data_IF_159724105192
#
_entry.id   IF_159724105192
#
_cell.length_a   1.000
_cell.length_b   1.000
_cell.length_c   1.000
_cell.angle_alpha   90.00
_cell.angle_beta   90.00
_cell.angle_gamma   90.00
#
_symmetry.space_group_name_H-M   'P 1'
#
loop_
_entity.id
_entity.type
_entity.pdbx_description
1 polymer ?
#
# COMPACT_ATOMS: atom_id res chain seq x y z
N UNK A 1 3.30 -16.40 3.19
CA UNK A 1 2.08 -15.06 2.75
C UNK A 1 3.01 -13.84 1.96
N UNK A 2 2.68 -13.27 1.06
CA UNK A 2 3.18 -12.46 0.41
C UNK A 2 2.02 -10.96 0.13
N UNK A 3 3.07 -9.85 0.19
CA UNK A 3 2.52 -8.44 0.23
C UNK A 3 2.86 -7.40 -0.78
N UNK A 4 2.16 -6.86 -1.99
CA UNK A 4 2.48 -5.64 -2.51
C UNK A 4 1.78 -4.58 -2.23
N UNK A 5 2.78 -3.62 -2.22
CA UNK A 5 1.98 -2.21 -2.68
C UNK A 5 2.52 -1.76 -3.58
N UNK A 6 1.15 -1.11 -4.69
CA UNK A 6 1.42 -0.57 -5.92
C UNK A 6 0.93 1.14 -5.43
N UNK A 7 1.75 2.06 -5.71
CA UNK A 7 1.87 3.52 -5.88
C UNK A 7 2.03 3.92 -7.12
N UNK A 8 1.10 5.18 -7.58
CA UNK A 8 1.46 6.03 -8.93
C UNK A 8 2.60 6.89 -8.28
N UNK A 9 3.92 6.56 -9.08
CA UNK A 9 5.36 7.39 -9.31
C UNK A 9 5.22 8.69 -8.69
N UNK A 10 4.34 9.11 -9.61
CA UNK A 10 4.35 10.98 -10.22
C UNK A 10 3.13 11.26 -8.52
N UNK A 11 2.66 10.61 -7.90
CA UNK A 11 2.11 10.65 -6.69
C UNK A 11 2.56 10.69 -5.71
N UNK A 12 3.99 10.19 -5.64
CA UNK A 12 4.32 9.36 -4.53
C UNK A 12 5.79 10.85 -4.39
N UNK A 13 6.13 11.30 -5.83
CA UNK A 13 7.24 12.03 -6.17
C UNK A 13 6.65 13.64 -5.77
N UNK A 14 5.15 13.62 -5.57
CA UNK A 14 4.78 15.46 -5.90
C UNK A 14 4.52 15.55 -7.04
N UNK A 15 5.29 14.87 -8.37
CA UNK A 15 4.78 15.50 -9.76
C UNK A 15 3.92 15.58 -10.05
N UNK A 16 2.58 14.85 -9.75
CA UNK A 16 0.94 15.43 -10.24
C UNK A 16 0.60 16.47 -9.47
N UNK A 17 0.95 17.70 -8.68
CA UNK A 17 1.19 18.76 -7.81
C UNK A 17 0.10 18.43 -6.88
N UNK A 18 -0.69 17.47 -6.71
CA UNK A 18 -1.59 17.37 -5.59
C UNK A 18 -0.71 17.00 -4.13
N UNK A 19 -0.76 17.93 -3.48
CA UNK A 19 0.03 17.59 -2.19
C UNK A 19 -0.48 16.75 -1.37
N UNK A 20 -1.63 16.86 -0.98
CA UNK A 20 -2.64 16.14 -0.58
C UNK A 20 -2.72 14.52 -0.40
N UNK A 21 -2.64 13.99 -1.92
CA UNK A 21 -2.16 12.77 -2.69
C UNK A 21 -0.78 12.74 -2.22
N UNK A 22 -0.35 13.15 -2.41
CA UNK A 22 1.55 13.26 -2.23
C UNK A 22 1.59 12.45 -0.98
N UNK A 23 1.75 13.33 0.45
CA UNK A 23 1.50 13.04 1.67
C UNK A 23 0.68 11.43 1.85
N UNK A 24 -0.59 11.44 1.68
CA UNK A 24 -1.03 9.75 1.90
C UNK A 24 -0.21 8.82 0.64
N UNK A 25 0.16 8.70 -0.42
CA UNK A 25 0.89 7.88 -0.80
C UNK A 25 2.56 7.88 -0.17
N UNK A 26 3.47 9.19 0.33
CA UNK A 26 4.42 8.33 1.14
C UNK A 26 4.40 7.77 2.34
N UNK A 27 2.97 8.36 3.24
CA UNK A 27 2.48 7.60 4.27
C UNK A 27 2.25 5.94 3.90
N UNK A 28 1.97 5.62 2.98
CA UNK A 28 1.52 4.02 2.52
C UNK A 28 3.33 4.04 2.28
N UNK A 29 3.80 4.09 1.50
CA UNK A 29 4.98 3.35 1.44
C UNK A 29 6.04 3.59 2.67
N UNK A 30 5.84 4.33 3.48
CA UNK A 30 6.59 4.38 4.88
C UNK A 30 6.26 3.22 5.64
N UNK A 31 4.78 3.16 5.38
CA UNK A 31 4.65 2.19 6.69
C UNK A 31 4.40 0.92 5.88
N UNK A 32 4.49 0.19 4.59
CA UNK A 32 4.81 -0.25 3.72
C UNK A 32 6.46 -0.71 4.11
N UNK A 33 7.49 0.14 3.69
CA UNK A 33 8.79 0.04 4.06
C UNK A 33 9.00 -0.36 5.17
N UNK A 34 8.45 0.42 6.85
CA UNK A 34 8.84 -0.14 8.02
C UNK A 34 7.88 -1.91 8.28
N UNK A 35 7.09 -1.84 7.47
CA UNK A 35 6.59 -3.55 7.73
C UNK A 35 7.56 -4.26 7.17
N UNK A 36 8.02 -3.89 6.02
CA UNK A 36 8.99 -5.17 4.86
C UNK A 36 10.15 -5.05 6.32
N UNK A 37 10.75 -4.26 7.13
CA UNK A 37 11.75 -4.56 8.10
C UNK A 37 11.44 -6.29 9.44
N UNK A 38 9.76 -5.80 9.33
CA UNK A 38 9.21 -6.68 10.62
C UNK A 38 8.95 -7.51 9.75
N UNK A 39 8.41 -8.55 8.28
CA UNK A 39 8.02 -9.25 7.96
C UNK A 39 7.68 -10.53 8.18
N UNK A 40 8.78 -11.19 9.10
CA UNK A 40 9.11 -12.25 9.88
C UNK A 40 7.94 -12.57 10.67
N UNK A 41 7.74 -11.08 11.65
CA UNK A 41 7.48 -10.72 12.98
C UNK A 41 5.55 -11.51 12.06
N UNK A 42 5.41 -11.06 11.37
CA UNK A 42 3.64 -11.62 11.01
C UNK A 42 3.64 -11.99 9.73
N UNK A 43 5.09 -13.50 9.38
CA UNK A 43 5.00 -14.84 8.63
C UNK A 43 4.66 -13.95 7.48
N UNK A 44 5.34 -12.70 6.87
CA UNK A 44 5.25 -12.40 5.51
C UNK A 44 6.60 -12.57 5.14
N UNK A 45 6.85 -13.50 4.07
CA UNK A 45 7.47 -14.10 3.15
C UNK A 45 8.42 -13.28 2.29
N UNK A 46 7.26 -11.87 1.93
CA UNK A 46 8.07 -10.95 1.33
C UNK A 46 6.84 -10.01 1.35
N UNK A 47 7.60 -8.27 0.87
CA UNK A 47 7.22 -7.27 0.73
C UNK A 47 7.20 -6.45 -0.15
N UNK A 48 7.27 -6.19 -0.99
CA UNK A 48 7.38 -5.41 -2.80
C UNK A 48 6.38 -3.80 -2.52
N UNK A 49 7.04 -3.11 -2.96
CA UNK A 49 7.09 -1.96 -3.11
C UNK A 49 6.88 -0.99 -4.56
N UNK A 50 5.80 -1.15 -5.37
CA UNK A 50 5.90 -0.78 -6.81
C UNK A 50 5.64 0.30 -6.92
N UNK A 51 6.66 0.72 -7.59
CA UNK A 51 6.11 2.75 -7.94
C UNK A 51 5.85 2.73 -9.40
N UNK A 52 4.31 2.81 -9.82
CA UNK A 52 4.11 2.77 -11.20
C UNK A 52 4.16 4.07 -12.11
N UNK A 53 4.49 4.18 -13.39
CA UNK A 53 4.66 5.37 -14.13
C UNK A 53 3.74 5.63 -14.31
N UNK A 54 2.60 6.56 -15.37
CA UNK A 54 1.40 6.89 -15.66
C UNK A 54 1.42 5.94 -16.93
N UNK A 55 0.58 5.28 -16.94
CA UNK A 55 0.33 4.67 -18.65
C UNK A 55 1.19 3.31 -18.38
N UNK A 56 2.39 3.33 -17.78
CA UNK A 56 2.30 1.71 -17.65
C UNK A 56 1.20 0.95 -17.04
N UNK A 57 0.99 -0.41 -17.79
CA UNK A 57 -0.28 -1.40 -17.12
C UNK A 57 0.21 -1.89 -15.85
N UNK A 58 1.55 -1.46 -15.21
CA UNK A 58 2.42 -1.80 -13.48
C UNK A 58 2.23 -3.28 -13.57
N UNK A 59 3.54 -3.72 -14.10
CA UNK A 59 4.06 -5.30 -14.00
C UNK A 59 4.37 -4.65 -12.91
N UNK A 60 3.79 -6.19 -12.28
CA UNK A 60 3.54 -6.66 -10.89
C UNK A 60 5.09 -6.98 -10.43
N UNK A 61 5.73 -6.59 -9.24
CA UNK A 61 7.34 -6.90 -9.07
C UNK A 61 7.14 -8.35 -8.92
N UNK A 62 6.13 -8.81 -8.15
CA UNK A 62 6.06 -10.08 -7.71
C UNK A 62 4.78 -10.79 -7.84
N UNK A 63 3.54 -10.29 -7.77
CA UNK A 63 2.08 -10.54 -8.09
C UNK A 63 1.25 -10.38 -9.00
N UNK A 64 1.45 -11.22 -9.79
CA UNK A 64 0.64 -10.42 -11.58
C UNK A 64 -1.33 -10.02 -11.33
N UNK A 65 -1.77 -9.32 -10.46
CA UNK A 65 -2.89 -8.99 -10.35
C UNK A 65 -2.79 -7.46 -11.03
N UNK A 66 -3.84 -7.55 -11.44
CA UNK A 66 -4.32 -6.03 -11.95
C UNK A 66 -5.94 -5.72 -11.80
N UNK A 67 -5.85 -4.92 -11.22
CA UNK A 67 -7.12 -3.60 -10.58
C UNK A 67 -7.74 -3.00 -11.63
N UNK A 68 -8.57 -2.96 -12.06
CA UNK A 68 -9.56 -2.17 -13.07
C UNK A 68 -10.76 -1.36 -11.74
N UNK A 69 -11.13 -0.46 -12.37
CA UNK A 69 -12.44 0.32 -11.69
C UNK A 69 -13.36 0.80 -12.94
N UNK A 70 -14.42 1.25 -12.38
CA UNK A 70 -15.42 2.00 -13.32
C UNK A 70 -15.37 3.60 -13.08
N UNK A 71 -15.09 4.43 -13.47
CA UNK A 71 -14.99 6.00 -13.86
C UNK A 71 -15.39 6.60 -14.74
N UNK A 72 -16.41 7.05 -14.38
CA UNK A 72 -17.50 8.13 -15.92
C UNK A 72 -18.04 7.17 -16.71
N UNK A 73 -18.02 6.08 -16.51
CA UNK A 73 -18.69 4.75 -17.32
C UNK A 73 -17.71 4.27 -18.51
N UNK A 74 -16.37 4.27 -17.79
CA UNK A 74 -15.30 4.19 -18.54
C UNK A 74 -14.22 3.38 -17.72
N UNK A 75 -14.06 2.10 -18.31
CA UNK A 75 -13.00 1.00 -17.38
C UNK A 75 -11.68 1.61 -17.29
N UNK A 76 -11.34 1.85 -16.36
CA UNK A 76 -9.57 2.84 -15.68
C UNK A 76 -8.73 1.70 -14.38
N UNK A 77 -7.83 1.34 -14.96
CA UNK A 77 -6.67 1.12 -14.50
C UNK A 77 -6.46 1.46 -13.51
N UNK A 78 -6.57 1.52 -11.62
CA UNK A 78 -5.82 1.26 -10.45
C UNK A 78 -4.17 1.51 -10.72
N UNK A 79 -4.05 2.83 -10.24
CA UNK A 79 -2.63 3.03 -10.32
C UNK A 79 -2.11 2.46 -8.56
N UNK A 80 -3.05 2.32 -8.09
CA UNK A 80 -2.51 2.30 -6.37
C UNK A 80 -3.48 1.45 -6.06
N UNK A 81 -2.54 0.29 -5.31
CA UNK A 81 -3.52 -0.53 -4.81
C UNK A 81 -2.15 -1.76 -4.01
N UNK A 82 -3.31 -2.56 -2.94
CA UNK A 82 -2.48 -3.14 -2.28
C UNK A 82 -2.96 -4.77 -2.17
N UNK A 83 -2.21 -5.49 -2.86
CA UNK A 83 -1.96 -6.79 -2.90
C UNK A 83 -1.46 -7.99 -1.62
N UNK A 84 -2.14 -8.65 -1.08
CA UNK A 84 -1.94 -9.49 -0.10
C UNK A 84 -2.20 -11.23 -1.08
N UNK A 85 -1.30 -11.92 -0.53
CA UNK A 85 -1.50 -13.32 -1.10
C UNK A 85 -0.98 -14.10 0.21
N UNK A 86 -2.20 -14.99 0.59
CA UNK A 86 -2.21 -15.62 1.69
C UNK A 86 -1.61 -17.18 1.63
N UNK A 87 -1.60 -17.55 2.36
CA UNK A 87 -1.16 -19.41 2.43
C UNK A 87 -1.79 -20.28 2.26
N UNK A 88 -3.06 -19.93 1.78
CA UNK A 88 -3.95 -20.96 0.59
C UNK A 88 -4.25 -20.61 -1.09
N UNK A 89 -3.24 -19.57 -0.82
CA UNK A 89 -3.17 -18.96 -2.74
C UNK A 89 -4.25 -17.59 -3.11
N UNK A 90 -4.99 -17.62 -1.85
CA UNK A 90 -6.22 -16.33 -1.91
C UNK A 90 -5.71 -15.02 -1.90
N UNK A 91 -5.60 -14.10 -2.89
CA UNK A 91 -5.67 -13.25 -2.90
C UNK A 91 -6.69 -11.84 -2.54
N UNK A 92 -6.38 -11.09 -1.76
CA UNK A 92 -7.12 -9.91 -1.21
C UNK A 92 -6.53 -8.54 -1.69
N UNK A 93 -7.17 -7.95 -2.24
CA UNK A 93 -7.16 -6.76 -2.90
C UNK A 93 -7.66 -5.46 -2.49
N UNK A 94 -6.83 -4.34 -2.11
CA UNK A 94 -7.39 -3.06 -1.85
C UNK A 94 -6.97 -2.17 -2.92
N UNK A 95 -8.16 -1.37 -3.38
CA UNK A 95 -7.46 -0.59 -4.14
C UNK A 95 -7.96 1.08 -3.70
N UNK A 96 -8.46 1.06 -2.58
CA UNK A 96 -9.00 2.25 -1.95
C UNK A 96 -7.78 2.86 -1.12
N UNK A 97 -7.73 4.15 -0.81
CA UNK A 97 -6.55 4.55 -0.35
C UNK A 97 -6.70 4.29 1.42
N UNK A 98 -7.78 4.67 1.98
CA UNK A 98 -8.27 4.15 3.46
C UNK A 98 -8.06 2.97 4.05
N UNK A 99 -8.54 1.97 3.21
CA UNK A 99 -8.72 0.49 3.21
C UNK A 99 -7.10 -0.01 2.83
N UNK A 100 -6.18 1.03 2.58
CA UNK A 100 -4.89 0.48 2.17
C UNK A 100 -4.29 0.80 3.36
N UNK A 101 -4.46 2.10 4.09
CA UNK A 101 -3.99 2.54 5.22
C UNK A 101 -3.99 2.03 6.66
N UNK A 102 -5.73 2.02 6.33
CA UNK A 102 -6.04 0.77 7.43
C UNK A 102 -5.64 -0.34 7.77
N UNK A 103 -5.16 -1.26 6.63
CA UNK A 103 -4.30 -2.24 6.73
C UNK A 103 -2.87 -2.41 7.04
N UNK A 104 -2.25 -1.32 6.64
CA UNK A 104 -0.98 -1.51 6.90
C UNK A 104 -0.84 -0.88 8.22
N UNK A 105 -1.59 -0.24 8.71
CA UNK A 105 -1.34 0.14 10.00
C UNK A 105 -1.71 -0.63 11.01
N UNK A 106 -2.52 -1.30 10.89
CA UNK A 106 -3.17 -2.96 11.64
C UNK A 106 -1.94 -3.60 11.71
N UNK A 107 -1.28 -3.84 10.54
CA UNK A 107 0.22 -4.64 10.44
C UNK A 107 1.12 -3.93 11.25
N UNK A 108 1.61 -2.85 11.29
CA UNK A 108 2.23 -2.31 12.13
C UNK A 108 1.63 -2.52 13.75
N UNK A 109 0.79 -2.23 13.85
CA UNK A 109 0.00 -2.54 15.78
C UNK A 109 0.25 -3.79 15.91
N UNK A 110 0.22 -4.90 15.19
CA UNK A 110 0.73 -6.36 15.65
C UNK A 110 1.82 -6.41 15.52
N UNK A 111 2.49 -5.81 14.61
CA UNK A 111 4.22 -5.46 14.46
C UNK A 111 4.13 -5.52 16.06
N UNK A 112 4.19 -4.35 16.47
CA UNK A 112 4.13 -3.38 17.80
C UNK A 112 4.16 -4.58 18.69
N UNK A 113 2.71 -5.42 18.77
CA UNK A 113 2.45 -5.56 20.05
C UNK A 113 3.13 -7.47 20.13
N UNK A 114 3.65 -7.58 19.08
CA UNK A 114 4.72 -8.72 19.36
C UNK A 114 5.67 -8.67 19.63
N UNK A 115 6.73 -7.48 19.15
CA UNK A 115 8.43 -7.20 19.73
C UNK A 115 8.03 -6.33 20.98
N UNK A 116 6.81 -6.05 21.43
CA UNK A 116 7.04 -4.91 22.57
C UNK A 116 7.41 -3.63 22.13
N UNK A 117 8.19 -3.60 21.09
CA UNK A 117 8.74 -2.07 20.28
C UNK A 117 7.55 -1.17 19.72
N UNK A 118 7.84 0.05 19.74
CA UNK A 118 7.28 1.21 18.96
C UNK A 118 7.92 1.20 17.47
N UNK A 119 6.71 0.24 16.90
CA UNK A 119 7.31 0.28 15.28
C UNK A 119 6.21 1.18 14.56
N UNK A 120 5.45 1.99 15.27
CA UNK A 120 4.61 3.00 14.23
C UNK A 120 5.62 4.18 13.52
N UNK A 121 4.64 4.11 12.16
CA UNK A 121 5.04 5.57 11.51
C UNK A 121 4.46 6.38 11.52
N UNK A 122 4.58 7.57 12.01
CA UNK A 122 4.29 9.39 12.31
C UNK A 122 3.72 9.52 10.93
N UNK A 123 2.13 9.52 10.81
CA UNK A 123 1.38 9.73 9.53
C UNK A 123 1.31 11.10 9.62
N UNK A 124 1.02 11.46 8.10
CA UNK A 124 0.70 13.16 7.98
C UNK A 124 -0.93 13.14 8.33
N UNK A 125 -1.24 14.82 8.78
CA UNK A 125 -2.45 15.44 8.89
C UNK A 125 -3.46 14.58 7.83
N UNK A 126 -3.21 14.69 6.45
CA UNK A 126 -3.69 14.02 5.69
C UNK A 126 -4.27 12.55 5.40
N UNK A 127 -3.45 12.04 5.85
CA UNK A 127 -3.90 10.49 5.88
C UNK A 127 -4.46 10.30 6.95
N UNK A 128 -4.19 10.84 8.29
CA UNK A 128 -5.15 10.80 9.55
C UNK A 128 -6.37 11.34 9.33
N UNK A 129 -6.81 11.86 8.60
CA UNK A 129 -8.45 12.41 8.12
C UNK A 129 -8.99 10.88 7.71
N UNK A 130 -8.23 10.28 6.82
CA UNK A 130 -8.55 8.90 6.25
C UNK A 130 -9.41 7.95 6.96
N UNK A 131 -8.85 7.93 8.10
CA UNK A 131 -8.96 6.87 9.21
C UNK A 131 -9.20 7.26 10.56
N UNK A 132 -10.72 8.50 10.48
CA UNK A 132 -10.81 9.02 11.70
C UNK A 132 -12.48 8.85 11.44
#
# INVERSE_FOLDING_TARGET
>A
MQMELRVCKQCHTGEHGNERKTAITQDMVACAEQIREYKDIIGLDAVYITKVEAGDAGGAEALDVIVAGIQDDTVTLQDTQLVIEDNDESILVYPDHDDIIEVLTRNLDQISEQTRQDVSVELSAETAELIT
#
